data_IF_079705989679
#
_entry.id   IF_079705989679
#
_cell.length_a   1.000
_cell.length_b   1.000
_cell.length_c   1.000
_cell.angle_alpha   90.00
_cell.angle_beta   90.00
_cell.angle_gamma   90.00
#
_symmetry.space_group_name_H-M   'P 1'
#
loop_
_entity.id
_entity.type
_entity.pdbx_description
1 polymer ?
#
# COMPACT_ATOMS: atom_id res chain seq x y z
N UNK A 1 -0.77 -0.12 26.31
CA UNK A 1 -1.30 -0.61 25.05
C UNK A 1 -1.15 -1.72 24.70
N UNK A 2 -1.80 -2.50 24.85
CA UNK A 2 -1.88 -4.56 24.65
C UNK A 2 -1.13 -4.52 23.09
N UNK A 3 0.00 -4.60 22.74
CA UNK A 3 0.33 -5.28 21.04
C UNK A 3 -0.14 -6.94 21.12
N UNK A 4 -1.70 -6.68 20.77
CA UNK A 4 -1.95 -8.09 19.92
C UNK A 4 -1.10 -8.27 18.80
N UNK A 5 -0.97 -9.23 18.88
CA UNK A 5 -0.47 -10.31 17.59
C UNK A 5 -1.63 -11.06 16.84
N UNK A 6 -2.03 -10.41 15.83
CA UNK A 6 -2.80 -11.56 14.69
C UNK A 6 -2.46 -12.50 13.87
N UNK A 7 -1.81 -13.53 13.83
CA UNK A 7 -1.28 -14.62 12.83
C UNK A 7 -2.96 -15.07 12.15
N UNK A 8 -2.94 -14.22 11.36
CA UNK A 8 -4.16 -14.53 10.36
C UNK A 8 -3.57 -15.45 8.63
N UNK A 9 -4.07 -16.51 8.69
CA UNK A 9 -2.96 -17.14 7.50
C UNK A 9 -4.57 -17.43 6.54
N UNK A 10 -4.64 -16.38 5.66
CA UNK A 10 -5.80 -15.67 4.53
C UNK A 10 -4.73 -16.30 3.43
N UNK A 11 -4.95 -17.55 2.69
CA UNK A 11 -4.70 -18.07 1.39
C UNK A 11 -5.57 -17.23 0.50
N UNK A 12 -5.22 -15.93 0.05
CA UNK A 12 -5.95 -15.35 -1.34
C UNK A 12 -5.23 -15.44 -2.91
N UNK A 13 -5.53 -16.76 -2.98
CA UNK A 13 -5.51 -17.13 -5.04
C UNK A 13 -5.95 -16.13 -5.99
N UNK A 14 -5.76 -14.94 -5.80
CA UNK A 14 -6.10 -13.69 -7.35
C UNK A 14 -4.88 -13.97 -8.21
N UNK A 15 -5.46 -14.17 -9.39
CA UNK A 15 -4.94 -14.24 -10.92
C UNK A 15 -4.99 -12.80 -11.41
N UNK A 16 -3.62 -12.24 -11.40
CA UNK A 16 -3.36 -12.09 -13.64
C UNK A 16 -2.39 -11.80 -13.82
N UNK A 17 -1.69 -12.45 -15.31
CA UNK A 17 -0.74 -12.15 -15.88
C UNK A 17 1.05 -12.46 -15.77
N UNK A 18 1.37 -13.78 -16.56
CA UNK A 18 2.39 -14.33 -16.76
C UNK A 18 3.74 -14.49 -15.56
N UNK A 19 3.47 -16.03 -15.64
CA UNK A 19 4.91 -16.56 -14.85
C UNK A 19 4.56 -17.08 -13.00
N UNK A 20 4.30 -18.02 -13.14
CA UNK A 20 3.83 -18.61 -11.69
C UNK A 20 2.54 -18.36 -10.35
N UNK A 21 1.58 -19.05 -10.74
CA UNK A 21 0.58 -18.46 -9.50
C UNK A 21 1.61 -19.02 -7.97
N UNK A 22 2.31 -18.00 -7.75
CA UNK A 22 2.92 -18.40 -6.19
C UNK A 22 1.82 -18.10 -5.40
N UNK A 23 1.77 -18.83 -4.43
CA UNK A 23 0.34 -18.16 -3.60
C UNK A 23 1.34 -17.52 -2.37
N UNK A 24 0.87 -16.77 -2.43
CA UNK A 24 1.03 -15.26 -1.45
C UNK A 24 0.21 -15.63 -0.60
N UNK A 25 0.57 -15.71 0.74
CA UNK A 25 0.11 -15.82 2.12
C UNK A 25 0.26 -14.13 2.99
N UNK A 26 -0.68 -13.92 3.65
CA UNK A 26 -0.89 -12.77 4.77
C UNK A 26 0.27 -13.64 5.66
N UNK A 27 0.72 -13.49 6.40
CA UNK A 27 1.32 -14.29 7.79
C UNK A 27 1.73 -13.25 8.57
N UNK A 28 1.90 -12.11 8.55
CA UNK A 28 2.10 -11.08 9.86
C UNK A 28 1.76 -10.29 10.04
N UNK A 29 0.54 -9.34 10.82
CA UNK A 29 -0.09 -8.03 10.83
C UNK A 29 0.24 -7.61 12.32
N UNK A 30 0.88 -7.08 12.23
CA UNK A 30 1.62 -5.64 13.42
C UNK A 30 1.15 -4.36 13.47
N UNK A 31 0.50 -4.18 14.39
CA UNK A 31 0.38 -2.71 14.86
C UNK A 31 1.05 -1.67 15.69
N UNK A 32 1.39 -0.80 15.77
CA UNK A 32 2.04 -0.04 16.54
C UNK A 32 1.99 1.76 16.21
N UNK A 33 1.47 2.13 17.35
CA UNK A 33 0.40 3.40 17.03
C UNK A 33 0.03 3.83 16.17
N UNK A 34 0.06 4.54 15.38
CA UNK A 34 -0.82 4.91 13.60
C UNK A 34 -0.08 3.99 12.71
N UNK A 35 0.76 3.13 13.07
CA UNK A 35 1.11 2.35 11.90
C UNK A 35 0.43 0.89 11.86
N UNK A 36 0.06 0.39 10.94
CA UNK A 36 0.14 -1.29 10.31
C UNK A 36 1.22 -1.67 9.30
N UNK A 37 1.35 -3.07 9.77
CA UNK A 37 2.34 -3.69 8.68
C UNK A 37 1.99 -4.73 8.40
N UNK A 38 1.78 -5.52 7.22
CA UNK A 38 1.49 -6.36 7.17
C UNK A 38 2.74 -7.23 6.03
N UNK A 39 3.40 -8.47 6.47
CA UNK A 39 4.45 -9.24 5.79
C UNK A 39 3.71 -10.26 4.75
N UNK A 40 3.96 -10.21 3.36
CA UNK A 40 3.15 -11.23 2.68
C UNK A 40 4.64 -12.13 2.35
N UNK A 41 4.45 -13.76 2.39
CA UNK A 41 5.72 -14.60 2.18
C UNK A 41 5.09 -15.51 1.23
N UNK A 42 5.98 -16.21 0.00
CA UNK A 42 5.62 -16.84 -1.07
C UNK A 42 6.36 -18.34 0.01
N UNK A 43 5.70 -19.27 -0.67
CA UNK A 43 5.87 -20.63 -0.41
C UNK A 43 6.91 -20.87 -1.85
N UNK A 44 8.55 -20.93 -1.56
CA UNK A 44 9.32 -21.52 -2.24
C UNK A 44 10.03 -23.06 -1.34
N UNK A 45 9.68 -24.20 -2.81
CA UNK A 45 9.62 -25.63 -2.18
C UNK A 45 8.79 -26.15 -0.94
N UNK A 46 9.78 -26.19 0.13
CA UNK A 46 8.73 -26.42 1.75
C UNK A 46 9.36 -25.10 2.52
N UNK A 47 9.92 -23.82 2.08
CA UNK A 47 10.04 -22.64 3.00
C UNK A 47 9.39 -21.70 2.69
N UNK A 48 8.61 -21.04 3.54
CA UNK A 48 8.31 -19.67 3.31
C UNK A 48 9.52 -18.79 3.48
N UNK A 49 9.31 -17.92 2.13
CA UNK A 49 10.06 -16.71 1.83
C UNK A 49 9.69 -15.32 2.05
N UNK A 50 10.12 -14.73 2.45
CA UNK A 50 9.69 -12.95 2.48
C UNK A 50 9.68 -12.30 0.80
N UNK A 51 8.22 -12.15 0.64
CA UNK A 51 8.05 -11.71 -0.69
C UNK A 51 7.69 -10.08 -0.60
N UNK A 52 6.59 -9.26 -0.06
CA UNK A 52 6.26 -8.28 -0.08
C UNK A 52 5.84 -7.58 1.51
N UNK A 53 6.09 -6.19 1.54
CA UNK A 53 5.31 -5.56 2.99
C UNK A 53 4.54 -4.81 2.48
N UNK A 54 3.82 -4.20 3.26
CA UNK A 54 2.55 -3.17 3.08
C UNK A 54 2.54 -2.34 4.47
N UNK A 55 3.18 -1.51 4.57
CA UNK A 55 3.02 0.00 5.59
C UNK A 55 2.36 0.45 5.51
N UNK A 56 0.97 0.33 6.46
CA UNK A 56 0.33 1.66 6.32
C UNK A 56 0.12 2.47 7.29
N UNK A 57 0.04 3.95 7.48
CA UNK A 57 -0.12 4.79 8.35
C UNK A 57 -1.44 5.73 8.28
N UNK A 58 -2.14 5.99 9.50
CA UNK A 58 -3.35 6.23 10.01
C UNK A 58 -3.26 7.63 10.63
N UNK A 59 -4.04 8.37 9.92
CA UNK A 59 -4.86 9.58 10.94
C UNK A 59 -5.31 9.60 11.91
N UNK A 60 -5.57 10.76 13.19
CA UNK A 60 -6.61 10.50 14.49
C UNK A 60 -7.42 9.80 14.56
N UNK A 61 -7.97 10.05 13.03
CA UNK A 61 -9.72 9.80 12.75
C UNK A 61 -9.53 7.96 12.09
N UNK A 62 -8.53 7.59 11.78
CA UNK A 62 -8.05 5.69 11.43
C UNK A 62 -8.18 6.22 9.95
N UNK A 63 -8.11 6.84 9.39
CA UNK A 63 -8.19 7.40 7.77
C UNK A 63 -6.60 6.62 7.24
N UNK A 64 -6.73 5.71 6.79
CA UNK A 64 -5.11 6.02 6.04
C UNK A 64 -4.52 6.82 5.40
N UNK A 65 -3.47 7.20 6.05
CA UNK A 65 -2.52 8.95 4.89
C UNK A 65 -1.59 8.28 4.16
N UNK A 66 -1.29 7.18 4.56
CA UNK A 66 0.26 6.29 3.33
C UNK A 66 0.02 4.69 3.64
N UNK A 67 0.06 4.22 2.28
CA UNK A 67 0.07 3.00 1.71
C UNK A 67 2.09 2.90 1.25
N UNK A 68 2.62 2.14 2.06
CA UNK A 68 4.22 2.09 1.56
C UNK A 68 3.89 0.63 1.23
N UNK A 69 4.39 0.19 -0.10
CA UNK A 69 4.31 -1.20 -0.06
C UNK A 69 6.22 -1.30 -0.95
N UNK A 70 7.24 -2.08 -0.37
CA UNK A 70 8.02 -3.16 -0.46
C UNK A 70 8.47 -4.47 -1.04
N UNK A 71 9.36 -4.91 -1.75
CA UNK A 71 9.74 -6.14 -2.47
C UNK A 71 10.87 -6.86 -1.84
N UNK A 72 11.13 -7.78 -1.22
CA UNK A 72 11.90 -8.50 -0.83
C UNK A 72 12.94 -8.75 -1.72
N UNK A 73 14.36 -7.98 -1.73
CA UNK A 73 15.52 -8.44 -2.24
C UNK A 73 16.52 -8.40 -1.98
N UNK A 74 17.45 -9.35 -2.26
CA UNK A 74 18.52 -9.72 -1.75
C UNK A 74 19.23 -9.41 -0.43
N UNK A 75 18.23 -10.19 0.70
CA UNK A 75 18.06 -10.14 2.51
C UNK A 75 17.33 -8.38 3.01
N UNK A 76 16.87 -7.92 1.87
CA UNK A 76 16.18 -6.85 2.08
C UNK A 76 15.45 -5.96 1.56
N UNK A 77 14.28 -5.55 2.73
CA UNK A 77 13.17 -5.11 2.24
C UNK A 77 13.32 -3.67 0.88
N UNK A 78 13.07 -3.70 -0.06
CA UNK A 78 13.56 -2.37 -1.19
C UNK A 78 12.07 -1.59 -1.63
N UNK A 79 12.24 -0.57 -1.49
CA UNK A 79 11.00 0.43 -1.73
C UNK A 79 10.68 -0.01 -3.31
N UNK A 80 9.19 0.03 -3.47
CA UNK A 80 8.44 -0.07 -4.60
C UNK A 80 7.73 1.57 -5.56
N UNK A 81 6.51 1.29 -4.23
CA UNK A 81 5.94 2.20 -4.55
C UNK A 81 5.26 2.50 -3.17
N UNK A 82 4.66 4.08 -2.99
CA UNK A 82 3.35 4.25 -2.12
C UNK A 82 2.43 5.26 -2.90
N UNK A 83 1.39 4.97 -1.88
CA UNK A 83 0.22 5.78 -2.20
C UNK A 83 0.27 6.56 -1.11
N UNK A 84 -0.18 8.36 -1.14
CA UNK A 84 -0.32 8.94 -0.41
C UNK A 84 -2.16 9.26 -0.73
N UNK A 85 -3.29 9.49 0.75
CA UNK A 85 -4.22 10.07 0.58
C UNK A 85 -4.66 11.37 1.40
N UNK A 86 -5.58 12.07 0.82
CA UNK A 86 -5.48 13.24 1.42
C UNK A 86 -6.98 12.86 1.62
N UNK A 87 -7.86 13.86 2.88
CA UNK A 87 -9.34 13.51 3.30
C UNK A 87 -9.05 15.14 3.40
N UNK A 88 -10.97 15.43 3.30
CA UNK A 88 -11.34 16.43 3.61
C UNK A 88 -11.84 16.49 5.33
N UNK A 89 -12.47 17.37 5.62
CA UNK A 89 -13.16 17.69 7.23
C UNK A 89 -13.98 16.22 7.49
N UNK A 90 -14.89 16.11 6.87
CA UNK A 90 -15.83 15.40 6.92
C UNK A 90 -15.15 13.78 6.48
N UNK A 91 -13.84 13.27 6.61
CA UNK A 91 -13.04 12.08 6.47
C UNK A 91 -13.44 11.48 5.35
N UNK A 92 -13.96 12.34 4.30
CA UNK A 92 -13.81 11.82 2.72
C UNK A 92 -12.62 12.14 2.09
N UNK A 93 -11.55 10.71 1.42
CA UNK A 93 -10.90 10.97 0.54
C UNK A 93 -11.01 12.43 -0.28
N UNK A 94 -10.18 13.16 -0.58
CA UNK A 94 -10.17 14.01 -1.76
C UNK A 94 -8.96 14.13 -2.75
N UNK A 95 -7.53 13.14 -2.54
CA UNK A 95 -6.58 12.72 -3.42
C UNK A 95 -6.01 11.26 -3.06
N UNK A 96 -5.45 10.66 -4.04
CA UNK A 96 -4.83 9.57 -4.06
C UNK A 96 -3.78 10.12 -4.84
N UNK A 97 -2.55 10.17 -4.57
CA UNK A 97 -0.92 10.25 -5.25
C UNK A 97 -0.12 8.97 -5.17
N UNK A 98 -0.33 8.58 -6.20
CA UNK A 98 1.17 7.57 -6.83
C UNK A 98 2.23 7.50 -6.97
N UNK A 99 3.09 6.94 -6.24
CA UNK A 99 4.73 7.33 -6.63
C UNK A 99 5.49 6.02 -6.28
N UNK A 100 6.33 6.16 -7.43
CA UNK A 100 7.25 5.05 -7.82
C UNK A 100 8.32 5.23 -7.07
N UNK A 101 9.42 4.20 -6.67
CA UNK A 101 10.66 4.50 -5.87
C UNK A 101 11.84 4.60 -7.22
N UNK A 102 12.24 5.87 -7.48
CA UNK A 102 13.25 5.90 -8.22
C UNK A 102 14.74 5.53 -7.44
N UNK A 103 15.32 4.46 -7.71
CA UNK A 103 16.44 4.02 -6.66
C UNK A 103 17.96 4.45 -7.75
N UNK A 104 18.14 5.16 -8.88
CA UNK A 104 19.34 5.61 -9.26
C UNK A 104 19.20 7.26 -8.58
N UNK A 105 18.39 7.62 -8.41
CA UNK A 105 17.74 9.15 -7.32
C UNK A 105 17.56 9.21 -5.82
N UNK A 106 17.43 7.80 -5.60
CA UNK A 106 16.89 7.25 -4.14
C UNK A 106 15.71 8.32 -3.86
N UNK A 107 15.34 8.49 -4.45
CA UNK A 107 13.66 9.48 -4.78
C UNK A 107 12.55 9.30 -4.55
N UNK A 108 11.21 9.35 -4.41
CA UNK A 108 10.02 9.16 -4.73
C UNK A 108 9.62 10.21 -6.02
N UNK A 109 9.14 9.41 -7.11
CA UNK A 109 8.54 9.73 -8.21
C UNK A 109 7.27 9.84 -8.35
N UNK A 110 6.95 11.12 -8.98
CA UNK A 110 4.81 11.05 -9.14
C UNK A 110 4.95 10.24 -10.24
N UNK A 111 4.01 9.06 -10.24
CA UNK A 111 3.26 8.65 -11.26
C UNK A 111 1.67 9.02 -11.78
N UNK A 112 1.02 9.04 -11.18
CA UNK A 112 -0.34 9.35 -10.99
C UNK A 112 -1.16 9.74 -9.52
N UNK A 113 -2.02 10.91 -10.27
CA UNK A 113 -2.73 11.19 -8.93
C UNK A 113 -4.50 11.37 -9.35
N UNK A 114 -4.97 11.03 -8.81
CA UNK A 114 -6.29 11.01 -8.86
C UNK A 114 -7.32 12.03 -7.45
N UNK A 115 -7.98 13.13 -8.18
CA UNK A 115 -8.40 13.71 -7.26
C UNK A 115 -10.34 13.40 -6.97
N UNK A 116 -10.79 13.72 -5.71
CA UNK A 116 -12.04 13.67 -6.16
C UNK A 116 -13.17 15.21 -5.27
N UNK A 117 -14.08 15.51 -5.84
CA UNK A 117 -15.24 16.44 -5.59
C UNK A 117 -16.19 16.16 -5.09
N UNK A 118 -16.87 16.59 -4.41
CA UNK A 118 -18.24 16.26 -3.63
C UNK A 118 -19.26 17.27 -3.23
N UNK A 119 -20.35 17.51 -3.79
CA UNK A 119 -21.51 17.90 -3.57
C UNK A 119 -21.56 18.59 -1.91
N UNK A 120 -22.07 19.01 -1.50
CA UNK A 120 -22.84 19.43 -0.04
C UNK A 120 -23.43 18.36 0.70
N UNK A 121 -23.87 17.31 -0.12
CA UNK A 121 -25.01 16.31 0.31
C UNK A 121 -23.81 14.59 0.57
N UNK A 122 -23.25 15.05 -0.44
CA UNK A 122 -21.15 13.92 -0.28
C UNK A 122 -21.42 13.08 -1.32
N UNK A 123 -22.35 13.54 -2.38
CA UNK A 123 -21.98 12.79 -3.63
C UNK A 123 -21.20 13.18 -4.39
N UNK A 124 -19.86 12.07 -4.81
CA UNK A 124 -18.85 12.53 -6.03
C UNK A 124 -19.58 13.55 -7.12
N UNK A 125 -19.03 14.43 -7.58
CA UNK A 125 -19.22 15.39 -8.22
C UNK A 125 -18.25 15.25 -9.29
N UNK A 126 -16.78 14.85 -9.18
CA UNK A 126 -15.59 14.81 -10.03
C UNK A 126 -14.85 14.25 -9.60
N UNK A 127 -14.57 13.47 -10.63
CA UNK A 127 -13.36 12.42 -10.71
C UNK A 127 -12.58 13.33 -11.54
N UNK A 128 -10.77 13.90 -11.67
CA UNK A 128 -9.80 13.81 -12.12
C UNK A 128 -8.43 13.35 -11.96
N UNK A 129 -8.42 12.32 -12.78
CA UNK A 129 -6.71 11.65 -12.72
C UNK A 129 -5.83 11.97 -13.89
N UNK A 130 -4.88 12.60 -13.32
CA UNK A 130 -3.54 13.26 -13.98
C UNK A 130 -2.67 12.24 -13.83
N UNK A 131 -2.00 12.19 -15.11
CA UNK A 131 -0.76 10.81 -14.97
C UNK A 131 0.66 11.99 -14.94
N UNK A 132 1.53 11.98 -14.60
CA UNK A 132 3.06 12.80 -14.41
C UNK A 132 3.89 11.92 -15.62
N UNK A 133 3.97 13.28 -17.14
CA UNK A 133 5.00 12.14 -17.99
C UNK A 133 6.45 12.29 -17.89
N UNK A 134 6.65 11.08 -17.96
CA UNK A 134 8.54 11.15 -17.65
C UNK A 134 8.98 11.32 -18.92
N UNK A 135 9.66 12.28 -19.35
CA UNK A 135 10.44 12.98 -20.07
C UNK A 135 11.64 12.70 -20.32
#
# INVERSE_FOLDING_TARGET
MKTKFSIFICLIGLGVSQSFAQITASTVVKFKDTVMTEIWQDLKGTVLENAQVTEKTYDAKKNNTVALFKTWKSEAWINNSQEVYSYNEKNVATAKLRQYWDKSQSAWMNDNQTTWTYDAAGNLVTELYQKWDLN
#
